data_IF_568023582306
#
_entry.id   IF_568023582306
#
_cell.length_a   1.000
_cell.length_b   1.000
_cell.length_c   1.000
_cell.angle_alpha   90.00
_cell.angle_beta   90.00
_cell.angle_gamma   90.00
#
_symmetry.space_group_name_H-M   'P 1'
#
loop_
_entity.id
_entity.type
_entity.pdbx_description
1 polymer ?
#
# COMPACT_ATOMS: atom_id res chain seq x y z
N UNK A 1 -16.01 -8.01 -4.17
CA UNK A 1 -14.71 -7.05 -3.38
C UNK A 1 -15.30 -7.31 -1.84
N UNK A 2 -14.05 -7.51 -0.59
CA UNK A 2 -14.05 -7.48 0.68
C UNK A 2 -13.82 -6.73 1.09
N UNK A 3 -14.25 -6.56 2.31
CA UNK A 3 -13.85 -5.05 3.11
C UNK A 3 -12.79 -5.61 4.33
N UNK A 4 -11.82 -4.61 4.24
CA UNK A 4 -10.55 -4.62 4.85
C UNK A 4 -9.98 -3.68 5.86
N UNK A 5 -9.36 -3.69 6.81
CA UNK A 5 -9.01 -2.51 7.41
C UNK A 5 -7.22 -2.82 7.88
N UNK A 6 -7.29 -1.54 7.34
CA UNK A 6 -5.12 -1.45 7.83
C UNK A 6 -5.06 -0.84 9.18
N UNK A 7 -4.14 -1.63 9.59
CA UNK A 7 -3.67 -1.38 11.11
C UNK A 7 -2.57 -0.18 11.53
N UNK A 8 -3.25 0.77 10.24
CA UNK A 8 -2.68 2.02 10.20
C UNK A 8 -3.32 3.18 11.85
N UNK A 9 -4.52 2.90 12.00
CA UNK A 9 -5.66 3.34 12.72
C UNK A 9 -4.44 3.21 13.89
N UNK A 10 -4.17 2.51 14.43
CA UNK A 10 -3.95 1.88 15.81
C UNK A 10 -2.13 1.45 15.58
N UNK A 11 -1.39 2.78 14.84
CA UNK A 11 0.09 2.47 14.58
C UNK A 11 1.33 2.33 16.27
N UNK A 12 -0.02 3.63 16.84
CA UNK A 12 0.91 4.25 18.28
C UNK A 12 0.37 3.44 19.52
N UNK A 13 0.23 2.14 19.25
CA UNK A 13 -0.52 1.22 20.52
C UNK A 13 0.80 -0.16 20.61
N UNK A 14 0.22 -0.83 21.46
CA UNK A 14 1.16 -1.36 21.85
C UNK A 14 0.88 -2.70 20.90
N UNK A 15 1.21 -3.57 20.46
CA UNK A 15 1.26 -4.48 19.11
C UNK A 15 -0.10 -5.53 19.41
N UNK A 16 -0.17 -6.10 20.53
CA UNK A 16 -1.06 -6.64 21.66
C UNK A 16 -2.17 -6.01 21.58
N UNK A 17 -2.19 -5.07 21.76
CA UNK A 17 -3.42 -4.17 22.13
C UNK A 17 -4.35 -4.08 20.30
N UNK A 18 -3.26 -4.01 19.73
CA UNK A 18 -3.49 -3.64 18.07
C UNK A 18 -4.57 -4.49 17.43
N UNK A 19 -3.56 -5.64 17.48
CA UNK A 19 -4.05 -6.67 17.14
C UNK A 19 -5.69 -7.56 18.31
N UNK A 20 -5.80 -7.50 19.18
CA UNK A 20 -6.88 -7.44 19.37
C UNK A 20 -8.36 -6.09 19.66
N UNK A 21 -7.83 -5.25 18.78
CA UNK A 21 -8.70 -4.46 18.50
C UNK A 21 -9.27 -4.64 16.94
N UNK A 22 -8.31 -4.95 16.27
CA UNK A 22 -8.10 -5.49 14.60
C UNK A 22 -9.51 -6.62 14.87
N UNK A 23 -9.55 -7.99 15.33
CA UNK A 23 -9.82 -8.84 15.78
C UNK A 23 -11.65 -8.79 16.15
N UNK A 24 -12.12 -7.83 16.62
CA UNK A 24 -13.25 -7.31 16.93
C UNK A 24 -13.97 -6.89 16.04
N UNK A 25 -13.28 -6.05 15.08
CA UNK A 25 -13.95 -5.09 14.30
C UNK A 25 -14.56 -5.91 13.43
N UNK A 26 -14.59 -7.28 13.06
CA UNK A 26 -15.58 -7.83 12.13
C UNK A 26 -15.18 -7.56 10.18
N UNK A 27 -14.13 -7.45 9.73
CA UNK A 27 -13.56 -7.49 8.45
C UNK A 27 -12.90 -8.76 7.92
N UNK A 28 -13.37 -8.69 6.70
CA UNK A 28 -13.19 -10.07 5.67
C UNK A 28 -11.29 -9.68 5.31
N UNK A 29 -10.67 -8.95 5.57
CA UNK A 29 -9.10 -8.37 5.06
C UNK A 29 -8.58 -7.76 6.72
N UNK A 30 -7.25 -7.78 6.75
CA UNK A 30 -6.63 -7.40 7.20
C UNK A 30 -5.59 -6.75 6.79
N UNK A 31 -4.83 -5.49 6.83
CA UNK A 31 -3.62 -5.06 6.74
C UNK A 31 -2.84 -4.63 7.55
N UNK A 32 -1.72 -5.90 7.67
CA UNK A 32 -0.48 -5.33 8.50
C UNK A 32 0.22 -4.47 8.27
N UNK A 33 0.91 -4.19 8.97
CA UNK A 33 1.42 -2.41 8.57
C UNK A 33 2.85 -2.91 9.88
N UNK A 34 4.25 -3.55 8.55
CA UNK A 34 5.56 -3.08 9.61
C UNK A 34 6.16 -2.18 9.56
N UNK A 35 5.79 -1.67 10.64
CA UNK A 35 6.52 -0.36 10.96
C UNK A 35 6.50 -0.18 12.24
N UNK A 36 7.76 0.89 13.01
CA UNK A 36 7.62 0.87 14.12
C UNK A 36 7.52 -0.21 15.39
N UNK A 37 6.58 0.29 16.56
CA UNK A 37 5.74 -0.46 17.57
C UNK A 37 5.26 -2.39 16.79
N UNK A 38 5.37 -1.95 15.53
CA UNK A 38 4.10 -3.29 14.62
C UNK A 38 5.40 -4.34 13.80
N UNK A 39 6.87 -3.44 14.05
CA UNK A 39 8.04 -4.63 12.86
C UNK A 39 7.83 -6.12 12.86
N UNK A 40 7.92 -6.73 12.07
CA UNK A 40 7.50 -7.92 11.80
C UNK A 40 8.69 -8.72 12.84
N UNK A 41 8.62 -9.67 13.55
CA UNK A 41 9.23 -10.36 13.83
C UNK A 41 8.77 -12.11 14.16
N UNK A 42 9.91 -13.37 14.44
CA UNK A 42 9.40 -14.54 14.63
C UNK A 42 7.73 -14.85 15.46
N UNK A 43 8.13 -13.44 16.84
CA UNK A 43 7.08 -13.90 17.68
C UNK A 43 5.56 -12.79 17.44
N UNK A 44 6.08 -11.79 16.64
CA UNK A 44 4.42 -11.22 16.12
C UNK A 44 3.99 -11.85 15.04
N UNK A 45 4.75 -12.57 13.66
CA UNK A 45 4.36 -13.34 13.18
C UNK A 45 3.39 -14.88 14.17
N UNK A 46 4.12 -15.51 14.68
CA UNK A 46 3.39 -16.30 15.74
C UNK A 46 2.26 -16.04 16.33
N UNK A 47 1.74 -14.75 16.61
CA UNK A 47 0.97 -14.25 17.27
C UNK A 47 0.26 -13.51 16.27
N UNK A 48 0.22 -13.18 15.62
CA UNK A 48 -0.48 -13.03 13.78
C UNK A 48 -1.53 -14.37 13.86
N UNK A 49 -0.68 -15.42 13.10
CA UNK A 49 -0.98 -16.87 12.62
C UNK A 49 -2.09 -16.94 14.04
N UNK A 50 -1.53 -16.88 15.15
CA UNK A 50 -2.75 -17.70 16.44
C UNK A 50 -4.29 -16.43 16.33
N UNK A 51 -4.02 -15.43 16.00
CA UNK A 51 -5.00 -14.23 16.00
C UNK A 51 -6.09 -14.98 14.75
N UNK A 52 -5.38 -15.20 13.44
CA UNK A 52 -6.15 -14.35 12.38
C UNK A 52 -6.16 -16.36 12.02
N UNK A 53 -5.91 -17.05 12.23
CA UNK A 53 -5.77 -18.53 11.54
C UNK A 53 -7.09 -19.10 11.73
N UNK A 54 -7.81 -19.39 10.86
CA UNK A 54 -8.88 -20.23 10.87
C UNK A 54 -10.35 -19.25 10.73
N UNK A 55 -9.91 -18.08 10.37
CA UNK A 55 -10.96 -16.89 10.51
C UNK A 55 -11.90 -16.67 9.91
N UNK A 56 -11.02 -17.53 8.45
CA UNK A 56 -11.79 -16.82 6.86
C UNK A 56 -10.88 -15.48 6.98
N UNK A 57 -10.29 -14.54 7.89
CA UNK A 57 -9.72 -13.31 7.01
C UNK A 57 -8.73 -13.79 6.84
N UNK A 58 -8.46 -12.86 5.20
CA UNK A 58 -7.17 -12.78 4.74
C UNK A 58 -6.19 -11.50 5.11
N UNK A 59 -5.23 -11.67 4.50
CA UNK A 59 -4.41 -10.89 5.15
C UNK A 59 -3.77 -9.69 3.86
N UNK A 60 -3.15 -8.83 3.45
CA UNK A 60 -1.55 -7.99 2.89
C UNK A 60 -0.40 -7.58 4.51
N UNK A 61 0.32 -6.86 4.30
CA UNK A 61 1.39 -6.85 4.38
C UNK A 61 1.85 -5.53 3.99
N UNK A 62 1.73 -4.47 4.62
CA UNK A 62 2.26 -2.97 4.27
C UNK A 62 3.28 -2.88 4.74
N UNK A 63 4.66 -2.93 3.59
CA UNK A 63 6.12 -2.91 4.24
C UNK A 63 6.53 -1.56 4.83
N UNK A 64 7.52 -1.23 5.81
CA UNK A 64 8.20 -0.28 6.02
C UNK A 64 8.31 0.61 5.26
N UNK A 65 7.67 2.00 5.49
CA UNK A 65 7.86 3.27 5.23
C UNK A 65 8.04 4.59 5.58
N UNK A 66 8.40 4.06 7.18
CA UNK A 66 9.20 5.86 7.38
C UNK A 66 10.82 5.29 7.65
N UNK A 67 11.28 6.28 7.22
CA UNK A 67 12.75 6.65 6.55
C UNK A 67 12.98 5.87 5.39
N UNK A 68 12.38 5.18 4.54
CA UNK A 68 12.36 4.54 3.55
C UNK A 68 12.59 4.95 2.54
N UNK A 69 13.24 4.92 1.64
CA UNK A 69 13.90 5.68 0.30
C UNK A 69 14.74 4.13 -0.88
N UNK A 70 13.95 3.75 -1.09
CA UNK A 70 14.56 2.92 -2.18
C UNK A 70 14.94 3.50 -3.30
N UNK A 71 15.07 4.73 -2.99
CA UNK A 71 15.93 5.55 -4.64
C UNK A 71 16.77 6.36 -3.93
N UNK A 72 17.45 5.60 -2.71
CA UNK A 72 18.51 6.62 -2.26
C UNK A 72 19.59 7.13 -2.89
N UNK A 73 20.30 7.85 -3.19
CA UNK A 73 21.76 8.16 -4.08
C UNK A 73 22.73 7.64 -3.29
N UNK A 74 22.64 7.34 -1.69
CA UNK A 74 23.76 6.97 -1.03
C UNK A 74 23.68 5.17 -1.11
N UNK A 75 24.68 4.33 -1.40
CA UNK A 75 25.00 3.49 -1.88
C UNK A 75 24.50 2.91 0.04
N UNK A 76 25.37 2.97 0.67
CA UNK A 76 25.26 2.95 1.93
C UNK A 76 23.81 2.69 3.11
N UNK A 77 22.94 3.64 2.45
CA UNK A 77 21.78 4.37 2.88
C UNK A 77 20.90 3.09 2.01
N UNK A 78 20.99 2.91 0.86
CA UNK A 78 20.33 2.37 0.17
C UNK A 78 20.54 0.41 0.25
N UNK A 79 21.36 0.14 1.00
CA UNK A 79 21.61 -1.17 0.92
C UNK A 79 21.12 -1.34 2.77
N UNK A 80 20.99 -0.46 3.57
CA UNK A 80 20.46 -0.97 4.59
C UNK A 80 18.59 -0.79 4.42
N UNK A 81 18.27 -0.15 3.85
CA UNK A 81 16.97 0.34 3.30
C UNK A 81 16.19 -0.85 2.19
N UNK A 82 16.97 -1.56 1.92
CA UNK A 82 16.86 -2.58 0.85
C UNK A 82 16.93 -3.96 2.15
N UNK A 83 18.01 -4.00 2.63
CA UNK A 83 18.09 -5.39 3.89
C UNK A 83 16.89 -5.20 5.05
N UNK A 84 16.23 -4.27 5.01
CA UNK A 84 15.11 -3.78 5.96
C UNK A 84 13.81 -4.49 5.34
N UNK A 85 13.91 -4.17 3.81
CA UNK A 85 12.88 -4.33 2.95
C UNK A 85 12.45 -6.04 2.76
N UNK A 86 13.58 -6.44 2.44
CA UNK A 86 14.29 -8.22 2.17
C UNK A 86 13.79 -9.02 3.72
N UNK A 87 13.82 -7.91 4.98
CA UNK A 87 13.75 -8.80 6.08
C UNK A 87 12.13 -8.52 6.35
N UNK A 88 11.54 -7.58 5.80
CA UNK A 88 9.78 -7.89 6.17
C UNK A 88 9.57 -8.43 5.15
N UNK A 89 10.01 -8.52 3.87
CA UNK A 89 9.41 -9.72 3.24
C UNK A 89 9.36 -11.11 3.23
N UNK A 90 11.06 -11.84 3.72
CA UNK A 90 11.04 -12.82 4.84
C UNK A 90 9.92 -13.30 5.94
N UNK A 91 9.54 -12.33 6.69
CA UNK A 91 8.57 -12.57 7.95
C UNK A 91 7.01 -12.26 7.03
N UNK A 92 6.69 -11.24 6.50
CA UNK A 92 5.67 -11.68 5.62
C UNK A 92 5.02 -12.72 4.84
N UNK A 93 6.10 -12.93 4.16
CA UNK A 93 5.86 -14.76 3.44
C UNK A 93 5.24 -15.79 4.63
N UNK A 94 5.89 -15.80 5.66
CA UNK A 94 4.91 -16.72 6.95
C UNK A 94 3.80 -16.32 7.54
N UNK A 95 3.27 -15.08 6.52
CA UNK A 95 1.59 -14.87 6.76
C UNK A 95 0.81 -15.33 5.39
N UNK A 96 1.60 -15.90 4.59
CA UNK A 96 0.75 -15.76 3.55
C UNK A 96 -0.57 -15.26 2.74
N UNK A 97 0.54 -13.67 2.88
CA UNK A 97 -0.51 -12.64 2.40
C UNK A 97 -1.16 -12.48 1.07
N UNK A 98 -2.01 -11.71 0.74
CA UNK A 98 -2.64 -11.39 -0.89
C UNK A 98 -1.76 -10.64 -1.46
N UNK A 99 -0.87 -10.03 -0.92
CA UNK A 99 0.22 -8.90 -1.47
C UNK A 99 1.36 -8.30 -0.30
N UNK A 100 2.17 -7.80 -0.99
CA UNK A 100 2.92 -6.98 0.51
C UNK A 100 3.41 -5.76 -0.47
N UNK A 101 2.42 -4.59 0.22
CA UNK A 101 2.95 -3.21 -0.38
C UNK A 101 3.79 -2.66 0.10
N UNK A 102 4.69 -1.61 -0.94
CA UNK A 102 5.53 -0.33 -0.99
C UNK A 102 5.29 0.25 -1.22
N UNK A 103 6.10 1.65 -0.83
CA UNK A 103 6.25 2.82 -1.78
C UNK A 103 7.24 2.80 -2.56
N UNK A 104 7.10 4.16 -3.61
CA UNK A 104 8.19 4.06 -4.53
C UNK A 104 9.22 4.77 -3.89
N UNK A 105 10.39 5.26 -4.40
CA UNK A 105 11.59 6.20 -3.80
C UNK A 105 11.03 7.80 -4.12
N UNK A 106 12.08 7.99 -3.25
CA UNK A 106 11.81 9.63 -2.72
C UNK A 106 12.61 10.07 -3.74
N UNK A 107 12.22 11.19 -4.54
CA UNK A 107 12.84 11.98 -5.11
C UNK A 107 14.07 13.01 -4.47
N UNK A 108 15.57 13.03 -4.85
CA UNK A 108 16.68 13.32 -3.64
C UNK A 108 15.98 15.04 -4.31
N UNK A 109 16.98 15.60 -3.45
CA UNK A 109 16.76 17.29 -3.63
C UNK A 109 17.86 17.76 -4.48
N UNK A 110 19.07 16.94 -4.81
CA UNK A 110 19.66 17.36 -5.96
C UNK A 110 19.60 16.48 -6.87
N UNK A 111 18.32 16.03 -7.47
CA UNK A 111 17.84 15.03 -8.55
C UNK A 111 18.55 15.61 -9.81
N UNK A 112 18.15 16.92 -9.97
CA UNK A 112 18.32 17.41 -11.12
C UNK A 112 20.15 17.86 -11.48
N UNK A 113 21.16 17.85 -10.41
CA UNK A 113 22.12 17.89 -10.39
C UNK A 113 23.17 16.50 -10.65
N UNK A 114 22.36 15.36 -10.54
CA UNK A 114 22.29 14.21 -10.61
C UNK A 114 21.34 13.94 -12.09
N UNK A 115 20.74 14.34 -12.83
CA UNK A 115 20.69 13.47 -14.20
C UNK A 115 19.53 12.69 -13.63
N UNK A 116 18.72 12.72 -12.91
CA UNK A 116 17.05 11.85 -12.18
C UNK A 116 18.22 10.10 -12.03
N UNK A 117 19.12 10.08 -11.43
CA UNK A 117 20.06 9.07 -11.45
C UNK A 117 18.90 8.29 -10.19
N UNK A 118 18.01 8.78 -8.97
CA UNK A 118 17.25 8.62 -8.55
C UNK A 118 16.39 7.57 -8.96
N UNK A 119 15.62 8.45 -10.17
CA UNK A 119 14.84 7.11 -11.06
C UNK A 119 15.32 6.14 -11.65
N UNK A 120 16.88 5.89 -11.71
CA UNK A 120 17.45 4.98 -12.10
C UNK A 120 17.42 3.85 -10.81
N UNK A 121 17.76 4.31 -9.67
CA UNK A 121 18.03 3.69 -8.12
C UNK A 121 16.81 3.24 -8.24
N UNK A 122 15.74 3.69 -8.55
CA UNK A 122 14.29 3.24 -8.17
C UNK A 122 14.00 2.20 -8.82
N UNK A 123 14.28 2.11 -10.35
CA UNK A 123 14.27 0.70 -11.04
C UNK A 123 14.52 -0.14 -10.71
N UNK A 124 16.14 0.07 -10.21
CA UNK A 124 17.31 -1.28 -9.70
C UNK A 124 16.58 -1.86 -8.74
N UNK A 125 15.98 -0.87 -7.56
CA UNK A 125 15.25 -1.65 -6.44
C UNK A 125 13.89 -1.99 -6.66
N UNK A 126 13.79 -1.73 -7.64
CA UNK A 126 12.28 -2.34 -8.15
C UNK A 126 12.61 -3.88 -8.42
N UNK A 127 13.34 -4.09 -9.98
CA UNK A 127 13.82 -4.85 -9.80
C UNK A 127 14.40 -6.01 -8.97
N UNK A 128 14.99 -5.49 -7.90
CA UNK A 128 15.86 -6.06 -6.89
C UNK A 128 14.47 -6.54 -5.68
N UNK A 129 13.85 -5.81 -5.42
CA UNK A 129 12.44 -6.35 -4.87
C UNK A 129 12.04 -7.44 -5.58
N UNK A 130 11.59 -7.23 -6.96
CA UNK A 130 10.94 -8.21 -7.41
C UNK A 130 11.60 -9.60 -7.37
N UNK A 131 12.70 -9.68 -7.56
CA UNK A 131 13.56 -10.83 -7.39
C UNK A 131 13.41 -11.53 -6.01
N UNK A 132 13.59 -10.87 -4.92
CA UNK A 132 13.04 -11.32 -3.86
C UNK A 132 11.92 -11.67 -3.47
N UNK A 133 10.89 -11.12 -3.97
CA UNK A 133 9.61 -11.42 -3.53
C UNK A 133 9.13 -12.97 -4.49
N UNK A 134 10.09 -12.89 -5.09
CA UNK A 134 10.05 -14.56 -6.21
C UNK A 134 10.36 -15.48 -5.34
N UNK A 135 11.01 -15.81 -4.84
CA UNK A 135 12.39 -16.40 -3.21
C UNK A 135 10.89 -17.10 -2.30
N UNK A 136 10.22 -16.25 -2.41
CA UNK A 136 8.75 -16.24 -1.47
C UNK A 136 7.58 -16.48 -1.59
N UNK A 137 7.53 -16.94 -3.61
CA UNK A 137 6.32 -16.66 -3.76
C UNK A 137 5.46 -15.81 -3.57
N UNK A 138 5.92 -14.47 -3.12
CA UNK A 138 4.85 -12.87 -3.22
C UNK A 138 4.46 -12.41 -3.97
N UNK A 139 3.25 -11.94 -4.32
CA UNK A 139 3.16 -11.21 -4.66
C UNK A 139 3.20 -9.66 -4.01
N UNK A 140 3.95 -8.30 -4.97
CA UNK A 140 4.07 -7.74 -4.22
C UNK A 140 3.77 -6.61 -5.14
N UNK A 141 3.73 -5.34 -4.78
CA UNK A 141 2.57 -4.14 -5.40
C UNK A 141 3.23 -2.64 -4.98
N UNK A 142 3.29 -1.81 -6.09
CA UNK A 142 3.53 -0.58 -5.88
C UNK A 142 2.52 0.31 -5.22
N UNK A 143 2.27 1.53 -4.77
CA UNK A 143 1.69 2.06 -4.59
C UNK A 143 1.57 3.65 -5.06
N UNK A 144 0.53 4.57 -5.33
CA UNK A 144 0.47 5.55 -5.79
C UNK A 144 0.79 6.38 -4.70
N UNK A 145 1.59 7.54 -4.46
CA UNK A 145 1.45 8.08 -3.27
C UNK A 145 0.49 9.40 -3.87
N UNK A 146 1.12 10.80 -2.88
CA UNK A 146 0.21 12.16 -3.05
C UNK A 146 0.82 13.10 -3.26
N UNK A 147 0.80 14.15 -3.80
CA UNK A 147 1.61 15.30 -3.96
C UNK A 147 1.33 16.09 -2.44
N UNK A 148 1.73 16.94 -1.57
CA UNK A 148 3.18 17.60 -2.42
C UNK A 148 4.65 16.81 -2.38
N UNK A 149 3.77 15.22 -1.75
CA UNK A 149 5.33 14.45 -1.04
C UNK A 149 6.45 14.42 -2.24
N UNK A 150 7.27 14.23 -2.17
CA UNK A 150 8.86 14.08 -3.24
C UNK A 150 8.81 12.52 -3.68
N UNK A 151 7.72 11.82 -3.71
CA UNK A 151 8.03 10.45 -4.32
C UNK A 151 7.84 10.77 -5.87
N UNK A 152 8.49 9.11 -6.55
CA UNK A 152 8.60 9.55 -7.35
C UNK A 152 7.63 8.47 -8.67
N UNK A 153 6.66 8.48 -8.11
CA UNK A 153 5.12 7.58 -8.52
C UNK A 153 4.27 7.82 -8.24
N UNK A 154 3.69 9.44 -8.50
CA UNK A 154 2.59 9.80 -7.75
C UNK A 154 1.04 9.72 -9.47
N UNK A 155 1.64 10.17 -10.39
CA UNK A 155 0.59 10.51 -11.47
C UNK A 155 0.62 9.43 -12.51
N UNK A 156 -0.36 8.92 -13.39
CA UNK A 156 -0.75 8.29 -14.42
C UNK A 156 0.26 8.35 -15.21
N UNK A 157 0.98 9.58 -15.83
CA UNK A 157 2.10 9.33 -16.79
C UNK A 157 3.19 8.86 -15.90
N UNK A 158 3.35 9.07 -14.39
CA UNK A 158 4.87 8.54 -13.80
C UNK A 158 4.53 7.10 -13.85
N UNK A 159 3.61 6.28 -13.66
CA UNK A 159 3.49 4.74 -13.54
C UNK A 159 3.43 4.61 -15.28
N UNK A 160 3.36 5.25 -16.25
CA UNK A 160 2.88 4.71 -17.70
C UNK A 160 4.76 4.49 -18.12
N UNK A 161 5.28 4.90 -17.54
CA UNK A 161 6.85 5.69 -17.81
C UNK A 161 7.69 4.28 -16.91
N UNK A 162 7.06 4.19 -16.18
CA UNK A 162 7.67 3.26 -14.94
C UNK A 162 7.33 1.68 -15.43
N UNK A 163 6.24 1.40 -15.88
CA UNK A 163 6.00 -0.06 -16.31
C UNK A 163 6.69 -0.54 -17.65
N UNK A 164 6.61 0.95 -18.73
CA UNK A 164 7.56 0.76 -19.40
C UNK A 164 9.01 0.83 -19.24
N UNK A 165 9.55 1.15 -18.40
CA UNK A 165 11.01 1.20 -18.29
C UNK A 165 11.36 -0.18 -17.23
N UNK A 166 9.97 -0.86 -17.21
CA UNK A 166 10.81 -2.39 -15.69
C UNK A 166 10.41 -3.25 -16.92
N UNK A 167 9.79 -2.98 -17.84
CA UNK A 167 9.33 -4.10 -19.75
C UNK A 167 8.65 -5.32 -18.69
N UNK A 168 9.60 -6.52 -19.27
CA UNK A 168 8.72 -7.52 -18.87
C UNK A 168 8.31 -8.23 -17.13
N UNK A 169 9.23 -7.06 -16.63
CA UNK A 169 9.34 -7.70 -15.08
C UNK A 169 8.22 -7.00 -14.62
N UNK A 170 7.80 -5.70 -15.21
CA UNK A 170 6.48 -5.60 -14.87
C UNK A 170 5.36 -6.02 -15.21
N UNK A 171 5.08 -7.28 -15.20
CA UNK A 171 4.12 -8.12 -15.63
C UNK A 171 4.20 -8.67 -14.10
N UNK A 172 4.91 -8.62 -13.41
CA UNK A 172 5.09 -9.57 -12.20
C UNK A 172 4.72 -8.47 -10.94
N UNK A 173 4.99 -7.30 -11.37
CA UNK A 173 4.45 -5.89 -10.61
C UNK A 173 2.78 -5.27 -10.16
N UNK A 174 2.29 -5.96 -9.20
CA UNK A 174 0.91 -5.26 -9.20
C UNK A 174 0.75 -3.59 -8.66
N UNK A 175 -0.15 -3.27 -8.36
CA UNK A 175 -0.64 -2.16 -8.35
C UNK A 175 -1.61 -1.90 -6.73
N UNK A 176 -0.75 -1.07 -5.60
CA UNK A 176 -1.62 -1.04 -4.58
C UNK A 176 -2.48 0.59 -4.96
N UNK A 177 -3.66 0.71 -5.60
CA UNK A 177 -4.44 2.22 -5.74
C UNK A 177 -5.00 2.69 -4.45
N UNK A 178 -4.54 3.53 -3.93
CA UNK A 178 -4.88 4.54 -2.88
C UNK A 178 -5.58 5.89 -3.53
N UNK A 179 -6.82 5.59 -3.17
CA UNK A 179 -7.78 6.17 -3.70
C UNK A 179 -7.89 7.66 -2.81
N UNK A 180 -7.59 8.12 -2.15
CA UNK A 180 -7.16 9.31 -1.18
C UNK A 180 -6.31 10.14 -1.81
N UNK A 181 -4.88 9.44 -2.15
CA UNK A 181 -3.70 9.49 -3.02
C UNK A 181 -3.93 10.30 -4.00
N UNK A 182 -4.58 9.27 -4.73
CA UNK A 182 -5.23 10.12 -6.43
C UNK A 182 -6.29 10.90 -6.23
N UNK A 183 -7.05 11.35 -5.06
CA UNK A 183 -7.94 12.20 -4.93
C UNK A 183 -7.09 13.36 -4.99
N UNK A 184 -6.21 13.79 -4.63
CA UNK A 184 -4.87 15.01 -4.12
C UNK A 184 -4.35 15.29 -5.49
N UNK A 185 -3.97 13.85 -5.82
CA UNK A 185 -3.31 13.98 -7.26
C UNK A 185 -4.57 14.51 -8.76
N UNK A 186 -5.53 14.42 -8.25
CA UNK A 186 -6.95 14.71 -9.59
C UNK A 186 -7.00 13.73 -10.64
N UNK A 187 -6.68 12.91 -10.20
CA UNK A 187 -6.83 11.15 -11.28
C UNK A 187 -7.14 10.09 -10.60
N UNK A 188 -8.38 10.07 -9.97
CA UNK A 188 -9.07 8.60 -9.67
C UNK A 188 -9.42 8.13 -10.75
N UNK A 189 -10.03 8.56 -11.72
CA UNK A 189 -11.06 8.07 -12.70
C UNK A 189 -10.18 7.54 -13.91
N UNK A 190 -8.54 8.07 -14.55
CA UNK A 190 -7.94 8.18 -14.72
C UNK A 190 -6.86 7.02 -14.90
N UNK A 191 -6.95 6.79 -13.50
CA UNK A 191 -5.67 5.78 -12.77
C UNK A 191 -6.63 4.33 -12.99
N UNK A 192 -7.85 4.75 -12.34
CA UNK A 192 -8.27 3.07 -12.39
C UNK A 192 -8.43 2.49 -14.37
N UNK A 193 -9.16 3.69 -15.09
CA UNK A 193 -9.05 3.54 -16.43
C UNK A 193 -7.61 2.86 -16.87
N UNK A 194 -6.93 3.23 -16.68
CA UNK A 194 -5.25 3.30 -17.20
C UNK A 194 -5.13 2.18 -16.65
N UNK A 195 -4.87 1.86 -15.45
CA UNK A 195 -4.12 0.49 -14.47
C UNK A 195 -5.06 -0.83 -13.89
N UNK A 196 -6.76 -0.55 -14.40
CA UNK A 196 -7.73 -1.22 -13.53
C UNK A 196 -7.05 -2.68 -13.67
N UNK A 197 -6.72 -3.19 -14.84
CA UNK A 197 -6.39 -5.05 -15.14
C UNK A 197 -4.82 -5.03 -14.16
N UNK A 198 -4.29 -3.85 -13.74
CA UNK A 198 -2.81 -3.81 -12.97
C UNK A 198 -3.68 -4.14 -11.35
N UNK A 199 -4.17 -3.15 -10.76
CA UNK A 199 -4.90 -2.75 -9.73
C UNK A 199 -5.28 -4.36 -8.89
N UNK A 200 -4.23 -4.45 -7.73
CA UNK A 200 -4.47 -5.76 -6.77
C UNK A 200 -4.96 -5.43 -5.59
N UNK A 201 -4.68 -4.04 -4.99
CA UNK A 201 -4.92 -3.59 -3.69
C UNK A 201 -5.92 -2.20 -4.09
N UNK A 202 -6.68 -1.98 -2.66
CA UNK A 202 -7.16 -0.69 -2.65
C UNK A 202 -7.13 -0.23 -1.45
N UNK A 203 -6.34 0.77 -1.34
CA UNK A 203 -6.55 1.80 0.17
C UNK A 203 -7.55 2.98 -0.30
N UNK A 204 -8.56 3.10 0.98
CA UNK A 204 -9.98 3.48 1.05
C UNK A 204 -9.45 4.75 2.52
N UNK A 205 -9.46 5.83 2.24
CA UNK A 205 -9.64 6.85 3.20
C UNK A 205 -10.11 8.30 2.25
N UNK A 206 -11.00 9.51 2.68
CA UNK A 206 -11.23 10.71 2.29
C UNK A 206 -9.88 11.53 3.02
N UNK A 207 -10.22 12.97 2.21
CA UNK A 207 -9.44 13.95 1.95
C UNK A 207 -10.11 15.43 1.29
N UNK A 208 -10.02 16.37 1.25
CA UNK A 208 -10.16 17.24 0.55
C UNK A 208 -9.34 17.95 -1.01
N UNK A 209 -8.67 16.84 -1.20
CA UNK A 209 -8.15 16.92 -2.50
C UNK A 209 -6.96 17.85 -2.58
N UNK A 210 -6.45 18.39 -0.70
CA UNK A 210 -5.27 19.46 -0.69
C UNK A 210 -4.15 18.67 -0.08
N UNK A 211 -4.85 18.28 0.96
CA UNK A 211 -3.71 16.87 1.95
C UNK A 211 -3.72 15.91 2.39
N UNK A 212 -3.29 14.84 2.54
CA UNK A 212 -3.50 13.49 2.78
C UNK A 212 -3.50 13.62 4.06
N UNK A 213 -4.88 13.92 4.25
CA UNK A 213 -5.52 13.91 6.05
C UNK A 213 -5.80 12.80 6.42
N UNK A 214 -5.97 10.94 5.49
CA UNK A 214 -7.13 10.17 6.20
C UNK A 214 -8.24 9.91 6.84
N UNK A 215 -8.32 10.92 6.33
CA UNK A 215 -10.44 11.02 7.10
C UNK A 215 -10.77 9.63 6.51
N UNK A 216 -12.18 9.60 7.81
CA UNK A 216 -12.52 8.42 7.22
C UNK A 216 -13.91 8.76 6.13
N UNK A 217 -14.04 7.41 5.28
CA UNK A 217 -14.44 7.66 3.97
C UNK A 217 -16.23 8.56 4.54
N UNK A 218 -16.50 9.17 3.15
CA UNK A 218 -17.26 10.18 2.98
C UNK A 218 -17.42 11.08 4.27
N UNK A 219 -16.21 11.33 4.83
CA UNK A 219 -15.69 12.37 5.40
C UNK A 219 -14.84 14.06 5.30
N UNK A 220 -14.59 13.50 3.69
CA UNK A 220 -14.05 14.34 2.84
C UNK A 220 -14.58 14.64 1.65
N UNK A 221 -13.84 14.95 0.11
CA UNK A 221 -14.65 15.16 -0.88
C UNK A 221 -14.91 14.35 -1.78
N UNK A 222 -14.30 13.41 -1.51
CA UNK A 222 -14.11 12.22 -2.82
C UNK A 222 -16.19 11.80 -2.69
N UNK A 223 -16.16 11.40 -4.29
CA UNK A 223 -17.54 10.88 -4.80
C UNK A 223 -17.17 9.63 -4.62
N UNK A 224 -17.63 8.49 -3.53
CA UNK A 224 -17.30 6.99 -3.68
C UNK A 224 -18.41 6.33 -4.26
N UNK A 225 -19.87 7.13 -4.51
CA UNK A 225 -20.22 6.40 -5.52
C UNK A 225 -19.83 6.30 -6.54
N UNK A 226 -19.43 7.08 -7.22
CA UNK A 226 -18.49 7.35 -8.62
C UNK A 226 -17.37 6.23 -8.24
N UNK A 227 -16.45 5.91 -7.29
CA UNK A 227 -15.25 5.42 -6.91
C UNK A 227 -15.50 4.12 -7.17
N UNK A 228 -16.80 3.53 -6.14
CA UNK A 228 -17.19 2.25 -6.07
C UNK A 228 -17.82 1.76 -7.57
N UNK A 229 -18.36 2.53 -8.46
CA UNK A 229 -19.19 2.00 -9.33
C UNK A 229 -17.74 1.73 -10.70
N UNK A 230 -16.95 2.69 -10.40
CA UNK A 230 -15.48 2.24 -11.43
C UNK A 230 -14.70 1.27 -10.97
N UNK A 231 -14.58 1.14 -9.70
CA UNK A 231 -14.11 -0.25 -9.35
C UNK A 231 -14.72 -1.74 -9.87
N UNK A 232 -16.02 -1.24 -9.45
CA UNK A 232 -16.99 -2.43 -10.06
C UNK A 232 -16.91 -2.84 -11.86
N UNK A 233 -17.05 -1.58 -12.59
CA UNK A 233 -16.70 -1.81 -13.53
C UNK A 233 -15.36 -2.63 -14.30
N UNK A 234 -13.96 -2.59 -13.88
CA UNK A 234 -12.64 -3.12 -13.75
C UNK A 234 -12.60 -4.31 -13.31
N UNK A 235 -14.26 -5.09 -12.65
CA UNK A 235 -13.98 -6.18 -12.19
C UNK A 235 -13.39 -6.81 -11.32
N UNK A 236 -12.98 -5.66 -10.35
CA UNK A 236 -11.85 -5.89 -9.20
C UNK A 236 -12.55 -6.61 -8.18
N UNK A 237 -12.06 -7.50 -7.47
CA UNK A 237 -12.80 -8.57 -6.32
C UNK A 237 -11.11 -9.19 -5.40
N UNK A 238 -10.47 -8.13 -5.41
CA UNK A 238 -9.72 -7.68 -3.88
C UNK A 238 -10.47 -7.05 -2.97
N UNK A 239 -9.73 -6.80 -1.80
CA UNK A 239 -10.17 -6.16 -0.78
C UNK A 239 -10.13 -4.38 -0.96
N UNK A 240 -10.95 -3.71 -0.51
CA UNK A 240 -11.37 -2.13 -0.25
C UNK A 240 -10.19 -2.11 1.33
N UNK A 241 -9.19 -1.72 1.68
CA UNK A 241 -8.66 -2.07 2.98
C UNK A 241 -9.02 0.15 3.74
N UNK A 242 -10.01 -0.09 4.50
CA UNK A 242 -9.67 1.00 4.98
C UNK A 242 -8.42 1.77 5.86
N UNK A 243 -7.92 2.73 5.42
CA UNK A 243 -6.48 3.39 5.74
C UNK A 243 -7.23 4.73 6.55
N UNK A 244 -7.49 5.12 7.27
CA UNK A 244 -8.11 6.52 8.09
C UNK A 244 -7.59 6.27 9.35
N UNK A 245 -7.10 7.57 9.47
CA UNK A 245 -6.71 7.17 11.17
C UNK A 245 -8.05 7.66 12.12
N UNK A 246 -9.38 7.95 11.65
CA UNK A 246 -10.60 7.99 12.31
C UNK A 246 -11.47 7.31 11.91
N UNK A 247 -12.85 7.66 12.53
CA UNK A 247 -14.45 7.44 11.99
C UNK A 247 -14.44 5.74 11.49
N UNK A 248 -13.62 4.94 11.45
CA UNK A 248 -13.34 3.21 11.16
C UNK A 248 -14.44 2.73 11.15
N UNK A 249 -15.20 2.79 12.38
CA UNK A 249 -16.79 2.37 12.41
C UNK A 249 -17.68 2.47 11.00
N UNK A 250 -17.79 4.20 10.62
CA UNK A 250 -18.62 4.95 9.97
C UNK A 250 -18.04 4.42 8.44
N UNK A 251 -16.72 4.43 8.25
CA UNK A 251 -15.73 4.09 6.87
C UNK A 251 -16.64 2.74 6.76
N UNK A 252 -16.53 1.99 7.32
CA UNK A 252 -16.77 0.45 7.52
C UNK A 252 -18.47 0.49 6.59
N UNK A 253 -19.32 1.20 7.68
CA UNK A 253 -20.58 1.29 7.60
C UNK A 253 -21.00 1.51 5.52
N UNK A 254 -20.80 3.04 5.76
CA UNK A 254 -20.78 3.56 4.75
C UNK A 254 -20.08 2.16 3.28
N UNK A 255 -19.06 2.24 3.32
CA UNK A 255 -18.78 1.24 2.73
C UNK A 255 -19.57 -0.20 2.53
N UNK A 256 -19.88 -0.92 3.30
CA UNK A 256 -21.18 -1.85 3.41
C UNK A 256 -22.25 -1.29 2.59
N UNK A 257 -22.55 0.12 2.71
CA UNK A 257 -23.80 0.42 2.06
C UNK A 257 -23.49 0.52 0.25
N UNK A 258 -22.41 0.92 0.29
CA UNK A 258 -21.64 0.91 -1.28
C UNK A 258 -21.61 -0.35 -1.83
N UNK A 259 -21.58 -1.28 -1.07
CA UNK A 259 -20.88 -2.65 -1.81
C UNK A 259 -22.07 -3.37 -2.08
N UNK A 260 -23.20 -3.18 -1.37
CA UNK A 260 -24.61 -3.68 -1.61
C UNK A 260 -25.32 -3.51 -3.09
#
# INVERSE_FOLDING_TARGET
MRLGLSMLFCLGEPFLTAIKCLDKIGVDHIEIVDEGLHALNSRRVSMLKRTFSGKGISLSVHAPFADINIASTSPTIRRAVMKRLKKSMEFSAQLNPECWVFHPGIRSAVSDALRNLDWEINLKSTHELLREAEKYGLRITVENVPEPFPFLLKKVKEFERFYEALGEDGLNLGITFDVGHANINGEINEFIKRFGSKIVHIHVHDNNGDFDAHLGVGFGSINWVEVISAVKKINYRGALVVESKGNIGESIQTLKKLLK
#
